data_IF_576261056404
#
_entry.id   IF_576261056404
#
_cell.length_a   1.000
_cell.length_b   1.000
_cell.length_c   1.000
_cell.angle_alpha   90.00
_cell.angle_beta   90.00
_cell.angle_gamma   90.00
#
_symmetry.space_group_name_H-M   'P 1'
#
loop_
_entity.id
_entity.type
_entity.pdbx_description
1 polymer ?
#
# COMPACT_ATOMS: atom_id res chain seq x y z
N UNK A 1 12.72 -18.77 29.24
CA UNK A 1 12.32 -17.37 28.30
C UNK A 1 12.31 -18.13 26.73
N UNK A 2 11.46 -18.90 26.38
CA UNK A 2 11.47 -19.29 24.64
C UNK A 2 11.31 -17.68 23.82
N UNK A 3 12.51 -17.97 23.44
CA UNK A 3 13.41 -16.79 22.28
C UNK A 3 12.59 -17.20 21.20
N UNK A 4 11.46 -16.84 21.28
CA UNK A 4 10.67 -17.21 19.39
C UNK A 4 11.50 -16.76 18.59
N UNK A 5 12.66 -17.70 17.71
CA UNK A 5 13.27 -16.96 16.67
C UNK A 5 12.22 -16.01 15.88
N UNK A 6 12.46 -15.00 15.56
CA UNK A 6 11.94 -14.03 14.99
C UNK A 6 12.44 -14.43 13.75
N UNK A 7 10.82 -14.68 12.70
CA UNK A 7 11.46 -14.29 11.32
C UNK A 7 11.66 -13.40 10.61
N UNK A 8 11.29 -13.47 9.02
CA UNK A 8 11.67 -11.95 8.43
C UNK A 8 11.04 -10.60 9.46
N UNK A 9 11.71 -9.86 8.69
CA UNK A 9 11.18 -8.48 9.27
C UNK A 9 11.08 -7.83 8.24
N UNK A 10 9.81 -6.30 8.35
CA UNK A 10 9.94 -5.34 7.46
C UNK A 10 9.45 -4.31 8.02
N UNK A 11 10.20 -3.43 7.41
CA UNK A 11 9.76 -1.87 8.18
C UNK A 11 9.34 -0.83 6.74
N UNK A 12 7.73 -0.31 7.22
CA UNK A 12 7.07 0.01 6.50
C UNK A 12 6.74 1.46 6.90
N UNK A 13 6.80 2.26 6.08
CA UNK A 13 6.12 3.35 5.68
C UNK A 13 4.90 3.93 5.12
N UNK A 14 3.68 4.76 6.18
CA UNK A 14 2.43 5.05 5.88
C UNK A 14 2.26 6.34 5.49
N UNK A 15 2.49 7.08 4.28
CA UNK A 15 2.67 8.34 3.97
C UNK A 15 1.86 9.13 3.04
N UNK A 16 1.35 10.26 3.12
CA UNK A 16 0.40 10.31 1.99
C UNK A 16 0.16 11.77 2.83
N UNK A 17 -1.08 12.67 1.79
CA UNK A 17 -1.53 13.81 2.17
C UNK A 17 -2.42 14.11 4.18
N UNK A 18 -2.58 15.32 4.54
CA UNK A 18 -3.41 15.12 5.44
C UNK A 18 -5.01 14.80 4.78
N UNK A 19 -5.67 13.74 5.93
CA UNK A 19 -6.75 13.54 5.64
C UNK A 19 -7.29 12.16 4.69
N UNK A 20 -5.97 11.86 4.07
CA UNK A 20 -6.13 10.66 3.65
C UNK A 20 -6.30 9.68 4.06
N UNK A 21 -6.32 9.02 5.26
CA UNK A 21 -6.87 8.08 6.25
C UNK A 21 -5.36 7.23 6.52
N UNK A 22 -4.14 7.59 7.11
CA UNK A 22 -2.95 6.56 7.05
C UNK A 22 -3.00 6.39 8.28
N UNK A 23 -3.65 6.88 9.59
CA UNK A 23 -3.83 6.44 10.71
C UNK A 23 -4.88 5.37 10.98
N UNK A 24 -5.94 5.94 10.16
CA UNK A 24 -6.78 4.56 10.30
C UNK A 24 -6.53 3.42 9.55
N UNK A 25 -5.84 3.54 8.47
CA UNK A 25 -5.05 2.25 7.71
C UNK A 25 -3.99 1.83 8.74
N UNK A 26 -3.30 2.16 9.57
CA UNK A 26 -2.63 1.70 10.44
C UNK A 26 -3.33 0.73 11.64
N UNK A 27 -4.29 1.62 12.32
CA UNK A 27 -5.05 0.98 13.03
C UNK A 27 -6.27 -0.26 12.38
N UNK A 28 -6.17 -0.76 11.31
CA UNK A 28 -6.72 -1.47 10.66
C UNK A 28 -6.04 -2.22 10.36
N UNK A 29 -4.60 -2.08 9.91
CA UNK A 29 -3.10 -3.39 9.66
C UNK A 29 -3.04 -3.98 11.18
N UNK A 30 -3.33 -3.26 12.37
CA UNK A 30 -3.12 -3.69 13.81
C UNK A 30 -4.64 -4.75 14.04
N UNK A 31 -5.52 -4.06 13.60
CA UNK A 31 -6.96 -4.78 14.07
C UNK A 31 -7.32 -6.26 13.61
N UNK A 32 -6.55 -6.32 11.97
CA UNK A 32 -6.66 -7.74 11.29
C UNK A 32 -5.60 -8.42 11.48
N UNK A 33 -4.68 -7.94 11.95
CA UNK A 33 -3.62 -8.58 12.77
C UNK A 33 -3.62 -9.16 14.04
N UNK A 34 -4.71 -8.48 14.54
CA UNK A 34 -5.20 -9.07 16.02
C UNK A 34 -3.69 -8.62 16.87
N UNK A 35 -3.02 -7.68 16.42
CA UNK A 35 -2.48 -6.72 17.46
C UNK A 35 -3.06 -5.77 18.52
N UNK A 36 -4.18 -5.56 18.02
CA UNK A 36 -5.10 -5.05 19.34
C UNK A 36 -6.66 -5.32 18.60
N UNK A 37 -7.36 -5.57 20.10
CA UNK A 37 -8.20 -5.90 20.11
C UNK A 37 -9.66 -5.06 19.75
N UNK A 38 -9.65 -3.50 19.82
CA UNK A 38 -10.46 -2.51 18.97
C UNK A 38 -9.38 -1.35 18.47
N UNK A 39 -9.92 -0.94 17.28
CA UNK A 39 -9.86 0.53 16.60
C UNK A 39 -9.63 1.65 17.25
N UNK A 40 -9.20 2.30 17.35
CA UNK A 40 -9.12 3.60 17.75
C UNK A 40 -9.39 4.49 16.36
N UNK A 41 -10.58 5.80 17.20
CA UNK A 41 -11.04 6.60 15.68
C UNK A 41 -10.17 8.02 16.27
N UNK A 42 -9.50 8.67 15.04
CA UNK A 42 -9.14 10.27 15.44
C UNK A 42 -9.91 11.65 15.83
N UNK A 43 -11.00 11.00 15.77
CA UNK A 43 -12.15 12.38 16.48
C UNK A 43 -12.38 11.95 17.98
N UNK A 44 -12.05 10.81 18.18
CA UNK A 44 -12.14 10.13 19.57
C UNK A 44 -11.05 10.56 20.39
N UNK A 45 -9.49 10.93 19.29
CA UNK A 45 -8.23 10.36 19.92
C UNK A 45 -7.60 9.59 20.95
N UNK A 46 -7.94 8.35 20.63
CA UNK A 46 -7.66 7.26 20.88
C UNK A 46 -7.09 6.34 19.89
N UNK A 47 -6.37 7.03 18.96
CA UNK A 47 -5.83 6.23 18.29
C UNK A 47 -4.12 5.92 18.64
N UNK A 48 -3.61 4.40 18.44
CA UNK A 48 -2.30 4.09 18.77
C UNK A 48 -0.83 5.26 18.12
N UNK A 49 -2.00 5.98 16.86
CA UNK A 49 -0.63 6.67 16.55
C UNK A 49 -0.63 8.25 17.09
N UNK A 50 -1.74 8.70 17.35
CA UNK A 50 -1.94 9.98 17.60
C UNK A 50 -1.84 9.71 19.05
N UNK A 51 -0.63 9.90 20.07
CA UNK A 51 -0.63 9.28 21.18
C UNK A 51 -0.27 10.77 22.28
N UNK A 52 0.07 11.84 21.48
CA UNK A 52 0.70 12.86 22.21
C UNK A 52 -0.30 14.18 22.32
N UNK A 53 -0.84 15.25 23.80
CA UNK A 53 -1.42 15.95 23.98
C UNK A 53 -1.71 16.59 22.81
N UNK A 54 -0.93 16.93 21.98
CA UNK A 54 -1.17 18.11 20.81
C UNK A 54 -1.54 17.65 19.94
N UNK A 55 -0.81 16.63 19.48
CA UNK A 55 -1.74 15.47 18.30
C UNK A 55 -3.30 15.01 18.90
N UNK A 56 -3.47 15.16 19.63
CA UNK A 56 -5.55 14.97 19.85
C UNK A 56 -5.89 16.13 20.04
N UNK A 57 -5.30 17.16 20.57
CA UNK A 57 -5.85 18.38 20.55
C UNK A 57 -5.84 18.67 19.43
N UNK A 58 -4.99 18.77 18.22
CA UNK A 58 -5.31 19.07 16.69
C UNK A 58 -6.01 18.43 16.09
N UNK A 59 -5.89 17.12 16.18
CA UNK A 59 -6.86 15.93 15.33
C UNK A 59 -6.15 15.85 14.44
N UNK A 60 -4.54 15.52 14.24
CA UNK A 60 -3.48 15.25 13.50
C UNK A 60 -2.52 14.71 13.95
N UNK A 61 -1.85 14.10 13.38
CA UNK A 61 -0.12 13.54 13.61
C UNK A 61 0.76 14.62 13.42
N UNK A 62 1.62 14.98 14.33
CA UNK A 62 2.40 15.70 14.22
C UNK A 62 3.60 15.67 13.94
N UNK A 63 4.27 14.10 14.64
CA UNK A 63 5.14 13.25 14.24
C UNK A 63 5.10 11.83 14.17
N UNK A 64 6.18 11.42 13.27
CA UNK A 64 6.42 10.03 13.34
C UNK A 64 5.64 8.69 14.54
N UNK A 65 4.87 7.98 14.29
CA UNK A 65 4.67 7.06 15.01
C UNK A 65 5.29 5.71 14.68
N UNK A 66 5.49 4.78 15.26
CA UNK A 66 5.59 3.50 15.19
C UNK A 66 4.92 2.56 16.12
N UNK A 67 4.25 1.27 15.28
CA UNK A 67 3.62 -0.01 15.61
C UNK A 67 4.20 -0.63 15.32
N UNK A 68 4.06 -2.24 16.02
CA UNK A 68 4.61 -3.37 15.50
C UNK A 68 3.81 -4.77 15.47
N UNK A 69 3.35 -4.95 14.47
CA UNK A 69 2.94 -6.42 14.71
C UNK A 69 3.13 -7.59 14.14
N UNK A 70 3.18 -8.74 14.46
CA UNK A 70 3.44 -9.75 13.57
C UNK A 70 2.26 -10.50 12.53
N UNK A 71 2.29 -11.10 11.98
CA UNK A 71 1.47 -11.22 10.48
C UNK A 71 2.49 -12.85 9.61
N UNK A 72 1.71 -13.83 9.85
CA UNK A 72 2.14 -15.22 9.38
C UNK A 72 4.02 -15.17 9.63
N UNK A 73 4.50 -15.07 10.73
CA UNK A 73 5.72 -15.26 11.13
C UNK A 73 6.85 -14.04 10.85
N UNK A 74 6.56 -13.36 10.07
CA UNK A 74 6.82 -11.55 9.58
C UNK A 74 6.39 -10.51 10.48
N UNK A 75 7.53 -9.80 11.02
CA UNK A 75 7.14 -8.87 12.09
C UNK A 75 7.27 -7.91 11.24
N UNK A 76 6.34 -6.79 11.06
CA UNK A 76 5.97 -5.75 10.62
C UNK A 76 6.16 -4.42 11.58
N UNK A 77 6.85 -3.81 11.07
CA UNK A 77 6.74 -2.44 12.21
C UNK A 77 5.95 -0.92 11.39
N UNK A 78 5.19 -0.39 11.27
CA UNK A 78 4.51 0.33 10.68
C UNK A 78 4.82 1.84 11.32
N UNK A 79 5.66 2.92 10.17
CA UNK A 79 5.77 4.08 10.81
C UNK A 79 4.81 5.00 10.38
N UNK A 80 3.69 5.56 10.67
CA UNK A 80 2.97 6.15 10.35
C UNK A 80 3.03 7.77 10.60
N UNK A 81 3.37 8.33 8.86
CA UNK A 81 4.19 10.05 9.09
C UNK A 81 2.86 10.70 8.81
N UNK A 82 3.52 11.81 9.71
CA UNK A 82 2.42 13.06 9.44
C UNK A 82 2.24 13.85 7.80
N UNK A 83 0.72 14.01 7.79
CA UNK A 83 0.15 14.27 6.54
C UNK A 83 0.74 15.80 6.47
N UNK A 84 0.84 16.72 6.93
CA UNK A 84 0.89 18.20 6.88
C UNK A 84 2.11 18.25 6.23
N UNK A 85 2.07 19.49 5.41
CA UNK A 85 3.73 19.85 4.61
C UNK A 85 4.32 20.42 5.63
N UNK A 86 3.91 20.72 7.04
CA UNK A 86 4.51 22.14 7.75
C UNK A 86 6.02 20.60 8.51
N UNK A 87 5.46 19.20 8.82
CA UNK A 87 6.02 17.80 8.81
C UNK A 87 6.99 17.40 7.75
N UNK A 88 6.87 17.52 6.82
CA UNK A 88 7.24 16.79 5.75
C UNK A 88 8.98 16.04 5.72
N UNK A 89 9.61 16.98 6.96
CA UNK A 89 10.99 16.46 6.93
C UNK A 89 10.99 15.11 7.70
N UNK A 90 9.84 15.33 8.69
CA UNK A 90 9.92 13.83 9.84
C UNK A 90 9.68 12.81 8.44
N UNK A 91 8.82 12.77 7.45
CA UNK A 91 8.32 11.84 7.00
C UNK A 91 9.82 11.34 5.81
N UNK A 92 10.06 12.80 5.29
CA UNK A 92 11.89 12.53 4.34
C UNK A 92 12.17 11.32 5.26
N UNK A 93 13.01 11.93 5.88
CA UNK A 93 13.79 11.35 7.38
C UNK A 93 12.97 9.71 7.68
N UNK A 94 12.20 9.69 7.78
CA UNK A 94 11.86 8.20 7.96
C UNK A 94 11.73 7.31 6.70
N UNK A 95 11.28 7.85 5.29
CA UNK A 95 11.27 6.88 4.42
C UNK A 95 12.76 6.84 4.30
N UNK A 96 14.05 7.37 3.98
CA UNK A 96 14.99 7.06 3.71
C UNK A 96 15.80 5.44 4.60
N UNK A 97 14.85 5.07 5.62
CA UNK A 97 15.32 3.71 6.61
C UNK A 97 13.97 2.38 6.57
N UNK A 98 13.08 2.64 5.68
CA UNK A 98 12.44 1.33 5.53
C UNK A 98 12.55 0.94 4.11
N UNK A 99 12.25 -0.34 4.47
CA UNK A 99 12.16 -1.53 3.62
C UNK A 99 10.77 -1.35 2.17
N UNK A 100 9.71 -0.65 2.80
CA UNK A 100 8.93 0.07 1.56
C UNK A 100 7.97 0.75 2.10
N UNK A 101 7.18 1.62 1.56
CA UNK A 101 6.12 3.08 1.52
C UNK A 101 4.76 2.49 1.27
N UNK A 102 3.54 2.49 1.83
CA UNK A 102 2.51 2.57 1.18
C UNK A 102 2.08 4.31 1.11
N UNK A 103 1.88 4.51 -0.31
CA UNK A 103 0.88 6.39 -0.93
C UNK A 103 -0.36 6.16 -0.14
N UNK A 104 -0.89 6.22 0.77
CA UNK A 104 -2.02 6.31 1.15
C UNK A 104 -3.28 7.84 0.17
N UNK A 105 -3.84 7.50 -1.08
CA UNK A 105 -4.60 8.54 -1.45
C UNK A 105 -5.97 8.40 -1.17
N UNK A 106 -6.93 9.96 -1.72
CA UNK A 106 -8.25 9.49 -1.57
C UNK A 106 -8.61 9.65 -3.12
N UNK A 107 -9.78 8.95 -3.49
CA UNK A 107 -10.03 8.71 -5.33
C UNK A 107 -10.33 9.99 -5.43
N UNK A 108 -9.53 11.14 -5.71
CA UNK A 108 -9.49 12.53 -6.02
C UNK A 108 -8.45 13.00 -7.11
N UNK A 109 -9.02 12.90 -8.40
CA UNK A 109 -7.83 13.02 -8.94
C UNK A 109 -6.94 14.55 -8.60
N UNK A 110 -7.37 15.57 -8.33
CA UNK A 110 -6.49 17.23 -8.18
C UNK A 110 -5.67 16.74 -6.44
N UNK A 111 -6.49 15.95 -5.70
CA UNK A 111 -5.36 15.22 -4.39
C UNK A 111 -4.66 14.44 -4.32
N UNK A 112 -4.77 13.44 -5.87
CA UNK A 112 -3.55 12.80 -6.05
C UNK A 112 -2.23 13.49 -7.14
N UNK A 113 -2.32 14.58 -7.94
CA UNK A 113 -1.92 15.32 -8.24
C UNK A 113 -0.73 15.74 -7.28
N UNK A 114 -1.43 16.12 -6.37
CA UNK A 114 -0.27 16.95 -4.87
C UNK A 114 0.42 15.91 -4.12
N UNK A 115 0.48 14.47 -4.85
CA UNK A 115 1.83 13.10 -4.30
C UNK A 115 2.94 13.60 -5.06
N UNK A 116 2.94 14.87 -6.06
CA UNK A 116 3.77 14.55 -7.33
C UNK A 116 5.28 14.60 -6.39
N UNK A 117 5.54 15.48 -5.38
CA UNK A 117 7.23 15.76 -4.68
C UNK A 117 7.67 14.63 -4.09
N UNK A 118 6.40 13.54 -3.60
CA UNK A 118 6.35 12.65 -2.71
C UNK A 118 6.98 11.23 -3.53
N UNK A 119 6.67 10.98 -4.88
CA UNK A 119 6.95 10.50 -5.79
C UNK A 119 8.29 10.39 -6.50
N UNK A 120 8.63 11.54 -6.62
CA UNK A 120 9.94 12.19 -7.05
C UNK A 120 10.45 11.44 -5.95
N UNK A 121 10.45 11.84 -4.93
CA UNK A 121 11.12 11.61 -3.51
C UNK A 121 11.64 10.04 -3.16
N UNK A 122 10.43 9.55 -3.90
CA UNK A 122 10.43 7.69 -3.66
C UNK A 122 11.34 7.29 -4.63
N UNK A 123 11.49 7.73 -5.80
CA UNK A 123 11.97 7.14 -7.10
C UNK A 123 13.36 7.58 -7.17
N UNK A 124 13.65 9.09 -6.15
CA UNK A 124 15.23 10.21 -6.49
C UNK A 124 15.97 8.49 -5.49
N UNK A 125 15.09 8.29 -4.51
CA UNK A 125 15.47 7.27 -3.65
C UNK A 125 15.83 5.56 -3.68
N UNK A 126 15.18 5.23 -5.16
CA UNK A 126 15.06 4.08 -5.05
C UNK A 126 14.56 3.27 -4.14
N UNK A 127 13.22 3.77 -3.36
CA UNK A 127 12.01 3.57 -2.24
C UNK A 127 10.98 2.88 -2.58
N UNK A 128 10.64 1.01 -2.79
CA UNK A 128 9.70 0.50 -3.15
C UNK A 128 8.58 0.80 -2.33
N UNK A 129 8.03 1.58 -3.72
CA UNK A 129 6.74 1.72 -2.93
C UNK A 129 5.45 1.26 -3.77
N UNK A 130 3.94 1.24 -2.92
CA UNK A 130 2.89 0.90 -3.25
C UNK A 130 2.13 2.05 -2.83
N UNK A 131 0.81 2.29 -4.10
CA UNK A 131 -0.23 3.09 -3.47
C UNK A 131 -1.85 2.36 -3.11
N UNK A 132 -1.60 2.49 -2.05
CA UNK A 132 -3.72 2.49 -1.13
C UNK A 132 -4.44 3.65 -1.52
N UNK A 133 -5.13 3.69 -2.64
CA UNK A 133 -6.52 4.61 -2.54
C UNK A 133 -7.21 4.07 -1.51
N UNK A 134 -7.45 5.08 -0.55
CA UNK A 134 -8.40 4.74 0.69
C UNK A 134 -10.12 5.49 0.06
N UNK A 135 -11.09 5.21 0.87
CA UNK A 135 -12.33 5.47 0.72
C UNK A 135 -12.67 5.63 -0.74
N UNK A 136 -12.62 4.32 -1.48
CA UNK A 136 -12.51 3.87 -2.35
C UNK A 136 -14.82 4.17 -2.68
N UNK A 137 -15.17 4.17 -1.69
CA UNK A 137 -16.34 4.23 -2.02
C UNK A 137 -16.93 5.79 -1.94
N UNK A 138 -16.05 6.84 -2.12
CA UNK A 138 -16.50 7.91 -2.75
C UNK A 138 -16.36 7.91 -4.24
N UNK A 139 -15.42 6.91 -5.03
CA UNK A 139 -15.27 6.84 -6.72
C UNK A 139 -16.93 6.08 -6.71
N UNK A 140 -17.68 5.66 -6.60
CA UNK A 140 -18.88 5.29 -6.81
C UNK A 140 -20.00 5.86 -6.26
N UNK A 141 -20.38 6.49 -7.20
CA UNK A 141 -21.45 7.19 -6.54
C UNK A 141 -23.07 6.84 -7.95
N UNK A 142 -22.32 5.55 -9.11
CA UNK A 142 -22.86 5.00 -9.55
C UNK A 142 -22.47 3.79 -10.25
N UNK A 143 -22.91 3.07 -11.12
CA UNK A 143 -22.76 1.55 -11.39
C UNK A 143 -21.63 2.23 -12.59
N UNK A 144 -22.27 3.01 -12.98
CA UNK A 144 -21.23 3.56 -14.18
C UNK A 144 -19.76 4.65 -13.95
N UNK A 145 -20.11 5.31 -13.22
CA UNK A 145 -19.09 5.93 -12.63
C UNK A 145 -17.38 5.55 -11.66
N UNK A 146 -18.12 4.38 -10.69
CA UNK A 146 -16.74 3.62 -10.08
C UNK A 146 -15.59 3.18 -11.00
N UNK A 147 -15.47 2.59 -11.80
CA UNK A 147 -14.80 2.07 -12.95
C UNK A 147 -14.10 2.81 -13.67
N UNK A 148 -14.77 4.32 -14.48
CA UNK A 148 -14.35 5.40 -14.62
C UNK A 148 -13.75 6.44 -13.96
N UNK A 149 -14.21 6.53 -12.47
CA UNK A 149 -13.29 7.90 -11.66
C UNK A 149 -11.63 6.50 -11.37
N UNK A 150 -11.89 5.13 -11.22
CA UNK A 150 -11.13 4.70 -10.80
C UNK A 150 -9.40 4.94 -12.02
N UNK A 151 -10.32 4.45 -13.21
CA UNK A 151 -9.44 4.65 -14.28
C UNK A 151 -8.93 6.45 -14.41
N UNK A 152 -10.07 6.78 -14.06
CA UNK A 152 -9.11 8.86 -14.06
C UNK A 152 -7.72 8.90 -12.90
N UNK A 153 -8.03 8.58 -11.42
CA UNK A 153 -7.51 8.14 -10.56
C UNK A 153 -5.99 7.56 -10.94
N UNK A 154 -5.75 6.60 -11.34
CA UNK A 154 -5.04 5.60 -12.46
C UNK A 154 -4.32 6.35 -13.33
N UNK A 155 -5.00 7.08 -13.96
CA UNK A 155 -4.62 8.33 -14.86
C UNK A 155 -3.96 9.26 -14.38
N UNK A 156 -4.40 10.01 -13.48
CA UNK A 156 -3.67 10.94 -12.60
C UNK A 156 -2.37 10.46 -11.86
N UNK A 157 -2.90 9.51 -11.46
CA UNK A 157 -0.94 8.68 -11.02
C UNK A 157 -0.10 8.31 -12.21
N UNK A 158 -0.68 7.90 -12.71
CA UNK A 158 0.59 8.19 -13.96
C UNK A 158 1.22 9.07 -14.66
N UNK A 159 0.53 10.21 -14.12
CA UNK A 159 0.98 11.71 -15.06
C UNK A 159 2.32 12.15 -13.73
N UNK A 160 2.44 11.85 -12.48
CA UNK A 160 3.22 11.77 -11.44
C UNK A 160 4.02 11.18 -11.13
N UNK A 161 4.26 9.37 -11.78
CA UNK A 161 5.10 8.91 -11.43
C UNK A 161 5.95 8.82 -12.74
N UNK A 162 7.00 8.62 -11.98
CA UNK A 162 8.34 8.15 -13.44
C UNK A 162 8.00 6.39 -13.64
N UNK A 163 7.51 5.70 -12.20
CA UNK A 163 7.76 4.52 -12.55
C UNK A 163 6.30 3.67 -13.47
N UNK A 164 5.56 2.30 -13.62
CA UNK A 164 4.63 2.36 -14.32
C UNK A 164 3.58 2.06 -13.03
N UNK A 165 2.53 2.30 -13.22
CA UNK A 165 1.85 1.87 -12.07
C UNK A 165 0.71 0.93 -12.28
N UNK A 166 0.69 -0.02 -11.58
CA UNK A 166 0.46 -1.70 -11.46
C UNK A 166 -1.24 -1.92 -10.96
N UNK A 167 -2.15 -1.32 -11.20
CA UNK A 167 -3.40 -2.10 -10.15
C UNK A 167 -3.22 -3.33 -10.42
N UNK A 168 -3.26 -3.74 -8.82
CA UNK A 168 -3.81 -5.19 -8.59
C UNK A 168 -5.05 -5.64 -8.56
N UNK A 169 -5.87 -4.38 -8.34
CA UNK A 169 -7.52 -4.72 -7.98
C UNK A 169 -8.48 -3.79 -8.73
N UNK A 170 -9.39 -4.27 -9.32
CA UNK A 170 -10.37 -3.46 -10.04
C UNK A 170 -11.52 -3.18 -8.99
N UNK A 171 -12.12 -2.12 -8.65
CA UNK A 171 -13.48 -2.27 -8.31
C UNK A 171 -14.38 -2.25 -8.72
N UNK A 172 -15.74 -3.34 -7.47
CA UNK A 172 -17.22 -4.05 -7.87
C UNK A 172 -18.20 -2.28 -7.63
N UNK A 173 -18.82 -1.69 -8.28
CA UNK A 173 -19.41 -1.08 -7.62
C UNK A 173 -20.67 -1.52 -8.11
N UNK A 174 -22.13 -1.22 -6.68
CA UNK A 174 -23.18 -1.81 -7.16
C UNK A 174 -24.39 -0.37 -6.33
N UNK A 175 -25.41 -0.22 -7.11
CA UNK A 175 -26.00 0.71 -5.89
C UNK A 175 -25.11 2.14 -5.36
N UNK A 176 -24.66 2.45 -5.93
CA UNK A 176 -23.73 3.88 -5.15
C UNK A 176 -22.55 3.51 -4.04
N UNK A 177 -22.63 2.08 -3.96
CA UNK A 177 -21.56 1.46 -3.14
C UNK A 177 -20.97 0.81 -3.70
N UNK A 178 -19.42 0.47 -3.14
CA UNK A 178 -18.48 -0.44 -3.31
C UNK A 178 -18.95 -1.74 -2.58
N UNK A 179 -18.82 -3.00 -3.43
CA UNK A 179 -19.15 -3.75 -2.50
C UNK A 179 -18.37 -5.10 -3.19
N UNK A 180 -17.35 -4.72 -3.67
CA UNK A 180 -16.29 -5.73 -3.81
C UNK A 180 -14.76 -5.15 -4.65
N UNK A 181 -14.39 -6.34 -4.94
CA UNK A 181 -12.96 -5.62 -5.71
C UNK A 181 -12.57 -7.09 -6.74
N UNK A 182 -12.68 -6.96 -8.10
CA UNK A 182 -11.59 -8.08 -8.95
C UNK A 182 -10.07 -7.97 -8.56
N UNK A 183 -9.34 -9.21 -7.77
CA UNK A 183 -7.96 -9.24 -8.18
C UNK A 183 -7.47 -9.53 -9.69
N UNK A 184 -6.39 -8.80 -10.11
CA UNK A 184 -6.71 -8.60 -11.45
C UNK A 184 -5.51 -9.58 -11.77
N UNK A 185 -4.16 -10.18 -10.71
CA UNK A 185 -3.87 -11.12 -10.88
C UNK A 185 -4.14 -13.13 -10.82
N UNK A 186 -5.08 -12.84 -9.98
CA UNK A 186 -5.95 -14.28 -9.80
C UNK A 186 -7.21 -14.10 -10.92
N UNK A 187 -7.45 -13.24 -11.45
CA UNK A 187 -9.35 -13.32 -12.02
C UNK A 187 -10.46 -13.31 -11.17
N UNK A 188 -9.73 -13.50 -10.04
CA UNK A 188 -10.98 -13.61 -8.55
C UNK A 188 -11.64 -12.39 -8.44
N UNK A 189 -12.96 -12.16 -8.50
CA UNK A 189 -13.82 -11.47 -8.03
C UNK A 189 -14.22 -11.67 -6.24
N UNK A 190 -14.35 -10.77 -5.54
CA UNK A 190 -14.30 -11.05 -4.23
C UNK A 190 -15.11 -10.28 -3.60
N UNK A 191 -16.34 -10.30 -2.86
CA UNK A 191 -17.34 -9.52 -2.42
C UNK A 191 -16.99 -9.19 -0.79
N UNK A 192 -17.14 -7.65 -0.24
CA UNK A 192 -16.57 -7.66 0.83
C UNK A 192 -17.78 -7.70 1.93
N UNK A 193 -17.19 -7.88 3.61
CA UNK A 193 -18.05 -8.20 4.50
C UNK A 193 -17.00 -7.25 5.51
N UNK A 194 -17.95 -6.06 6.36
CA UNK A 194 -17.36 -5.20 7.02
C UNK A 194 -16.77 -6.26 8.52
N UNK A 195 -15.29 -6.05 8.63
CA UNK A 195 -14.59 -6.65 9.78
C UNK A 195 -14.26 -8.14 9.61
N UNK A 196 -14.65 -8.91 8.67
CA UNK A 196 -14.31 -9.67 8.28
C UNK A 196 -13.42 -10.22 6.78
N UNK A 197 -12.76 -11.51 6.21
CA UNK A 197 -12.04 -11.37 4.67
C UNK A 197 -13.50 -11.98 3.72
N UNK A 198 -12.83 -11.19 3.03
CA UNK A 198 -13.54 -11.01 1.53
C UNK A 198 -14.05 -12.35 1.37
N UNK A 199 -15.44 -12.45 0.73
CA UNK A 199 -15.70 -14.15 -0.01
C UNK A 199 -15.66 -14.11 -1.62
N UNK A 200 -14.82 -14.60 -2.48
CA UNK A 200 -14.54 -15.26 -3.32
C UNK A 200 -16.09 -15.41 -3.60
N UNK A 201 -16.57 -14.63 -5.44
CA UNK A 201 -17.75 -14.92 -6.06
C UNK A 201 -17.60 -14.89 -7.57
N UNK A 202 -18.88 -15.39 -8.19
CA UNK A 202 -18.42 -15.31 -9.33
C UNK A 202 -18.06 -14.15 -10.10
N UNK A 203 -17.25 -14.00 -11.01
CA UNK A 203 -16.61 -12.73 -11.52
C UNK A 203 -18.46 -12.19 -12.31
N UNK A 204 -18.58 -10.72 -11.98
CA UNK A 204 -19.93 -10.35 -12.76
C UNK A 204 -19.15 -10.08 -14.51
N UNK A 205 -20.98 -10.72 -14.74
CA UNK A 205 -20.67 -10.40 -16.31
C UNK A 205 -20.37 -9.35 -17.60
N UNK A 206 -21.35 -8.46 -16.17
CA UNK A 206 -21.62 -7.32 -16.83
C UNK A 206 -19.55 -6.22 -16.63
N UNK A 207 -18.88 -6.92 -15.89
CA UNK A 207 -17.58 -6.44 -15.88
C UNK A 207 -16.13 -7.12 -16.04
N UNK A 208 -16.63 -8.24 -17.20
CA UNK A 208 -15.24 -9.01 -17.37
C UNK A 208 -15.00 -8.05 -18.48
N UNK A 209 -15.27 -7.46 -19.54
CA UNK A 209 -14.69 -6.79 -20.43
C UNK A 209 -13.69 -5.30 -19.53
N UNK A 210 -14.61 -5.07 -18.76
CA UNK A 210 -13.57 -3.90 -17.97
C UNK A 210 -12.54 -4.83 -17.14
N UNK A 211 -11.97 -5.86 -17.08
CA UNK A 211 -11.36 -6.69 -16.50
C UNK A 211 -10.51 -7.25 -16.96
N UNK A 212 -10.85 -7.29 -17.93
CA UNK A 212 -10.03 -8.24 -18.80
C UNK A 212 -8.83 -7.26 -19.70
N UNK A 213 -9.82 -5.69 -19.66
CA UNK A 213 -8.75 -4.53 -19.88
C UNK A 213 -7.72 -4.13 -19.14
N UNK A 214 -8.45 -3.66 -17.82
CA UNK A 214 -7.59 -3.64 -16.62
C UNK A 214 -6.18 -4.71 -16.65
N UNK A 215 -6.73 -5.89 -16.97
CA UNK A 215 -5.68 -7.29 -16.58
C UNK A 215 -4.50 -6.92 -17.55
N UNK A 216 -4.84 -6.63 -19.00
CA UNK A 216 -4.42 -6.81 -20.30
C UNK A 216 -3.49 -5.31 -19.83
N UNK A 217 -3.89 -4.27 -19.51
CA UNK A 217 -3.41 -3.35 -18.63
C UNK A 217 -1.82 -3.24 -17.93
N UNK A 218 -2.50 -4.25 -16.73
CA UNK A 218 -1.12 -4.52 -15.67
C UNK A 218 -0.12 -5.56 -16.34
N UNK A 219 -0.26 -6.35 -17.26
CA UNK A 219 0.82 -7.12 -17.84
C UNK A 219 1.48 -7.02 -18.60
N UNK A 220 0.74 -5.60 -19.51
CA UNK A 220 1.43 -4.86 -20.45
C UNK A 220 2.78 -3.95 -19.83
N UNK A 221 2.37 -3.16 -18.77
CA UNK A 221 3.17 -2.81 -17.57
C UNK A 221 4.04 -3.56 -17.28
N UNK A 222 3.98 -4.76 -16.35
CA UNK A 222 5.01 -6.18 -16.21
C UNK A 222 5.88 -6.34 -17.82
N UNK A 223 5.34 -6.85 -18.55
CA UNK A 223 5.89 -7.18 -19.45
C UNK A 223 7.34 -6.31 -20.43
N UNK A 224 7.25 -4.70 -19.36
CA UNK A 224 8.44 -3.90 -20.11
C UNK A 224 9.73 -4.43 -19.36
N UNK A 225 9.46 -5.25 -18.54
CA UNK A 225 11.06 -5.66 -17.81
C UNK A 225 11.17 -7.24 -17.86
N UNK A 226 10.12 -8.12 -18.35
CA UNK A 226 10.36 -9.53 -18.27
C UNK A 226 9.99 -9.84 -20.14
N UNK A 227 11.47 -10.52 -20.62
CA UNK A 227 11.28 -10.77 -22.12
C UNK A 227 10.32 -11.60 -22.08
N UNK A 228 10.16 -12.61 -21.26
CA UNK A 228 9.00 -14.14 -21.45
C UNK A 228 8.18 -13.63 -21.24
N UNK A 229 7.18 -12.89 -20.21
CA UNK A 229 6.16 -12.32 -20.09
C UNK A 229 5.58 -11.59 -21.53
N UNK A 230 6.64 -11.13 -21.95
CA UNK A 230 6.00 -9.97 -23.42
C UNK A 230 6.22 -11.27 -24.59
N UNK A 231 7.10 -12.00 -24.45
CA UNK A 231 6.77 -12.89 -25.45
C UNK A 231 5.10 -13.87 -25.21
N UNK A 232 5.05 -14.57 -24.32
CA UNK A 232 3.53 -15.25 -23.99
C UNK A 232 2.69 -14.13 -24.09
N UNK A 233 2.32 -12.47 -23.85
CA UNK A 233 1.33 -11.63 -24.23
C UNK A 233 1.42 -11.13 -25.87
N UNK A 234 2.44 -11.62 -26.97
CA UNK A 234 2.89 -11.18 -28.54
C UNK A 234 1.71 -12.81 -28.98
N UNK A 235 2.24 -14.23 -28.05
CA UNK A 235 1.55 -15.51 -28.57
C UNK A 235 0.10 -15.27 -28.15
N UNK A 236 -0.62 -14.53 -27.50
CA UNK A 236 -1.87 -14.72 -26.57
C UNK A 236 -2.52 -15.80 -25.68
N UNK A 237 -0.93 -15.88 -25.27
CA UNK A 237 -0.89 -17.11 -23.90
C UNK A 237 -1.38 -16.47 -22.60
N UNK A 238 -1.94 -16.84 -21.69
CA UNK A 238 -2.44 -16.20 -20.58
C UNK A 238 -1.20 -16.84 -19.42
N UNK A 239 -0.22 -15.56 -19.06
CA UNK A 239 0.80 -15.98 -17.88
C UNK A 239 0.27 -17.21 -16.68
N UNK A 240 1.00 -17.65 -16.08
CA UNK A 240 0.70 -18.32 -14.99
C UNK A 240 0.59 -17.47 -13.93
N UNK A 241 -0.09 -17.45 -12.85
CA UNK A 241 -0.20 -16.69 -11.52
C UNK A 241 0.98 -16.60 -10.88
N UNK A 242 1.71 -17.61 -10.80
CA UNK A 242 2.80 -17.85 -9.61
C UNK A 242 3.95 -17.07 -10.78
N UNK A 243 3.87 -17.00 -12.03
CA UNK A 243 4.78 -15.87 -13.13
C UNK A 243 4.55 -14.56 -12.43
N UNK A 244 3.38 -14.21 -12.59
CA UNK A 244 2.86 -12.62 -12.43
C UNK A 244 3.28 -12.20 -11.26
N UNK A 245 3.44 -13.33 -9.76
CA UNK A 245 3.67 -12.90 -8.77
C UNK A 245 4.98 -12.91 -7.84
N UNK A 246 5.72 -13.47 -8.80
CA UNK A 246 7.27 -13.64 -8.99
C UNK A 246 8.04 -12.57 -9.43
N UNK A 247 7.42 -11.78 -10.25
CA UNK A 247 7.38 -10.98 -11.61
C UNK A 247 7.10 -9.41 -10.42
N UNK A 248 6.13 -8.74 -10.13
CA UNK A 248 5.44 -8.16 -8.94
C UNK A 248 6.95 -8.08 -7.86
N UNK A 249 7.34 -9.25 -7.33
CA UNK A 249 8.43 -9.27 -6.18
C UNK A 249 9.08 -8.60 -6.86
N UNK A 250 9.27 -9.02 -7.55
CA UNK A 250 11.34 -8.58 -8.11
C UNK A 250 11.18 -7.24 -8.58
N UNK A 251 10.32 -6.87 -9.67
CA UNK A 251 9.83 -5.69 -9.88
C UNK A 251 9.54 -4.25 -8.53
N UNK A 252 9.28 -4.48 -8.07
CA UNK A 252 8.42 -3.63 -6.94
C UNK A 252 9.58 -3.78 -5.48
N UNK A 253 10.40 -4.85 -5.42
CA UNK A 253 12.01 -5.18 -4.41
C UNK A 253 12.75 -4.68 -5.44
N UNK A 254 13.30 -4.20 -7.17
CA UNK A 254 13.92 -2.66 -7.38
C UNK A 254 13.72 -1.86 -7.59
N UNK A 255 12.14 -1.45 -6.86
CA UNK A 255 11.67 0.04 -7.12
C UNK A 255 11.19 0.39 -8.99
N UNK A 256 11.24 -1.07 -9.45
CA UNK A 256 10.81 -0.56 -11.11
C UNK A 256 9.31 -0.30 -11.52
N UNK A 257 8.40 -0.45 -10.29
CA UNK A 257 6.79 -0.63 -10.40
C UNK A 257 6.13 0.39 -9.60
N UNK A 258 4.89 1.09 -9.47
CA UNK A 258 3.97 0.72 -8.49
C UNK A 258 2.89 0.44 -8.49
N UNK A 259 3.08 -0.64 -7.62
CA UNK A 259 1.23 -1.86 -7.36
C UNK A 259 0.25 -0.74 -6.68
N UNK A 260 -0.77 -0.69 -7.22
CA UNK A 260 -1.92 -0.09 -6.58
C UNK A 260 -3.01 -1.15 -5.84
N UNK A 261 -3.18 -0.53 -4.97
CA UNK A 261 -4.52 -1.41 -3.80
C UNK A 261 -5.83 -0.61 -3.79
N UNK A 262 -6.60 -0.78 -3.23
CA UNK A 262 -8.10 -0.19 -3.33
C UNK A 262 -8.67 -0.37 -1.88
N UNK A 263 -8.91 0.34 -1.16
CA UNK A 263 -10.01 0.01 0.04
C UNK A 263 -10.77 1.23 1.11
N UNK A 264 -11.08 0.98 1.78
CA UNK A 264 -11.81 1.49 2.76
C UNK A 264 -11.23 1.46 4.26
N UNK A 265 -10.28 1.88 4.39
CA UNK A 265 -9.42 1.75 6.42
C UNK A 265 -10.46 1.79 6.94
N UNK A 266 -11.15 2.39 7.47
CA UNK A 266 -12.05 2.79 8.62
C UNK A 266 -13.05 1.57 8.78
N UNK A 267 -13.58 0.74 7.59
CA UNK A 267 -14.11 -1.37 7.47
C UNK A 267 -13.22 -1.86 7.43
N UNK A 268 -12.19 -2.02 7.29
CA UNK A 268 -11.20 -2.93 7.21
C UNK A 268 -11.13 -3.88 5.54
N UNK A 269 -11.67 -2.58 4.70
CA UNK A 269 -12.26 -3.25 3.48
C UNK A 269 -10.48 -2.98 2.65
N UNK A 270 -10.21 -3.56 1.66
CA UNK A 270 -8.90 -3.70 0.87
C UNK A 270 -7.77 -3.93 2.02
N UNK A 271 -7.55 -3.85 3.17
CA UNK A 271 -6.69 -3.98 3.93
C UNK A 271 -5.87 -5.30 4.30
N UNK A 272 -6.83 -6.38 3.99
CA UNK A 272 -5.69 -7.90 4.29
C UNK A 272 -5.15 -7.87 2.32
N UNK A 273 -5.83 -7.89 1.54
CA UNK A 273 -4.92 -7.61 0.24
C UNK A 273 -3.72 -7.22 0.49
N UNK A 274 -4.00 -5.49 0.89
CA UNK A 274 -2.52 -5.25 1.24
C UNK A 274 -1.92 -5.86 1.96
N UNK A 275 -2.03 -6.43 2.91
CA UNK A 275 -0.74 -6.88 3.97
C UNK A 275 -0.67 -8.23 3.50
N UNK A 276 -1.27 -8.79 2.71
CA UNK A 276 -0.72 -10.03 1.96
C UNK A 276 0.23 -9.95 1.06
N UNK A 277 0.13 -8.74 -0.05
CA UNK A 277 0.84 -8.26 -0.85
C UNK A 277 1.94 -7.76 -0.16
N UNK A 278 2.10 -6.85 0.71
CA UNK A 278 3.40 -6.48 1.58
C UNK A 278 4.37 -7.75 2.50
N UNK A 279 3.69 -8.95 2.64
CA UNK A 279 4.26 -10.38 2.97
C UNK A 279 4.55 -10.95 1.76
N UNK A 280 4.31 -10.83 1.15
CA UNK A 280 4.85 -11.59 -0.55
C UNK A 280 6.01 -11.04 -1.10
N UNK A 281 5.32 -9.31 -1.61
CA UNK A 281 6.57 -8.40 -2.46
C UNK A 281 7.57 -7.53 -1.80
N UNK A 282 7.20 -7.05 -0.60
CA UNK A 282 7.50 -6.08 0.16
C UNK A 282 9.39 -6.93 -0.08
N UNK A 283 9.81 -5.83 -0.64
CA UNK A 283 12.02 -6.19 -0.33
C UNK A 283 12.24 -7.06 1.17
N UNK A 284 13.10 -7.49 1.43
CA UNK A 284 13.59 -7.77 2.85
C UNK A 284 14.27 -6.79 3.52
N UNK A 285 15.02 -6.47 4.45
CA UNK A 285 15.74 -5.56 5.19
C UNK A 285 16.93 -5.75 4.31
N UNK A 286 17.56 -6.76 3.95
CA UNK A 286 18.58 -6.92 3.21
C UNK A 286 19.22 -6.36 1.95
N UNK A 287 17.71 -6.00 1.36
CA UNK A 287 17.71 -5.53 0.31
C UNK A 287 17.88 -3.86 0.23
N UNK A 288 17.20 -3.45 1.37
CA UNK A 288 17.15 -1.75 1.88
C UNK A 288 19.34 -1.52 2.15
N UNK A 289 19.50 -2.15 2.95
CA UNK A 289 20.64 -2.64 3.11
C UNK A 289 21.82 -2.36 2.47
N UNK A 290 21.66 -3.30 0.83
CA UNK A 290 22.41 -2.85 -0.30
C UNK A 290 21.52 -1.56 -1.09
N UNK A 291 20.44 -1.37 -0.79
CA UNK A 291 19.93 -0.60 -1.54
C UNK A 291 20.75 1.27 -0.83
N UNK A 292 21.41 1.27 -0.06
CA UNK A 292 21.84 2.15 1.11
C UNK A 292 23.25 1.82 1.08
N UNK A 293 24.02 1.08 0.42
CA UNK A 293 25.57 0.99 0.11
C UNK A 293 25.80 0.43 1.98
N UNK A 294 25.25 -0.30 2.41
CA UNK A 294 25.68 -0.64 4.16
C UNK A 294 26.10 -2.49 3.37
N UNK A 295 27.58 -2.34 3.73
CA UNK A 295 28.25 -3.79 3.12
C UNK A 295 27.97 -4.74 4.14
N UNK A 296 27.65 -5.76 4.26
CA UNK A 296 27.44 -6.44 4.99
C UNK A 296 28.53 -7.72 4.91
N UNK A 297 29.58 -7.88 6.13
CA UNK A 297 30.73 -8.27 5.76
C UNK A 297 31.54 -8.34 7.50
N UNK A 298 31.52 -6.94 7.92
CA UNK A 298 32.03 -6.87 9.40
C UNK A 298 31.58 -6.95 10.39
N UNK A 299 31.85 -7.47 11.56
CA UNK A 299 31.55 -7.93 12.44
C UNK A 299 30.87 -6.87 13.63
N UNK A 300 30.70 -5.54 12.43
CA UNK A 300 29.83 -4.28 12.99
C UNK A 300 28.91 -4.15 13.22
N UNK A 301 28.22 -3.79 13.96
CA UNK A 301 26.72 -3.47 14.18
C UNK A 301 26.67 -2.16 13.43
N UNK A 302 25.59 -1.47 12.98
CA UNK A 302 25.69 -0.65 11.84
C UNK A 302 23.97 -0.14 12.32
N UNK A 303 23.81 1.09 12.83
CA UNK A 303 22.32 1.87 13.25
C UNK A 303 22.01 3.49 12.84
N UNK A 304 20.89 3.33 12.34
CA UNK A 304 20.96 5.02 11.66
C UNK A 304 19.36 5.06 12.70
N UNK A 305 19.76 6.29 13.42
CA UNK A 305 18.50 7.00 14.16
C UNK A 305 17.76 7.76 13.08
N UNK A 306 16.32 7.24 13.34
CA UNK A 306 15.28 8.02 12.27
C UNK A 306 14.46 8.44 13.41
N UNK A 307 14.34 8.51 14.31
CA UNK A 307 12.84 9.19 15.40
C UNK A 307 14.33 9.40 17.04
N UNK A 308 13.94 10.97 17.20
CA UNK A 308 14.31 10.81 18.74
C UNK A 308 12.74 11.15 19.28
N UNK A 309 12.27 10.87 20.50
CA UNK A 309 11.18 11.02 21.92
C UNK A 309 11.79 11.41 22.51
N UNK A 310 11.39 12.61 22.93
CA UNK A 310 11.53 13.43 24.06
C UNK A 310 10.47 12.76 25.05
N UNK A 311 10.87 12.08 26.66
CA UNK A 311 10.11 11.70 27.64
C UNK A 311 10.79 12.34 29.11
N UNK A 312 9.40 13.21 29.09
CA UNK A 312 9.65 13.61 30.39
C UNK A 312 9.54 12.99 31.72
#
# INVERSE_FOLDING_TARGET
>A
MNHKVIGATRNVAIVGPYLSGKTALLESLLSVTGAITRKGNAKDGNTIGDSSPEARDRKMSLEVNAASTEYENVRFTFLDCPGSIEFAQETLNTLIGVDAAIIVCEPVTDRALTLAPLFKFLDDWEIPHLVFINKIDRACTDETTCGSNFTNIINALKSISSRPIVPHQYPIGHNEQIIGFIDLVTEQAYHYHPGAPADPVPLPENLKAQEHEARQQMLEELANFDDHLLEELLEEINPDVEEITRDLKMELGADLIVPVFIGIAEQDFGVRPLLEALLREAPAPETTAQRRGIIQGDDKVSAQVLKTYYTI
#
